data_IF_259021393170
#
_entry.id   IF_259021393170
#
_cell.length_a   1.000
_cell.length_b   1.000
_cell.length_c   1.000
_cell.angle_alpha   90.00
_cell.angle_beta   90.00
_cell.angle_gamma   90.00
#
_symmetry.space_group_name_H-M   'P 1'
#
loop_
_entity.id
_entity.type
_entity.pdbx_description
1 polymer ?
#
# COMPACT_ATOMS: atom_id res chain seq x y z
N UNK A 1 -47.22 54.38 -39.71
CA UNK A 1 -47.69 54.19 -38.67
C UNK A 1 -46.91 53.32 -37.73
N UNK A 2 -46.42 54.04 -37.09
CA UNK A 2 -46.90 54.14 -35.21
C UNK A 2 -46.08 52.68 -34.85
N UNK A 3 -45.11 52.28 -33.56
CA UNK A 3 -44.60 53.11 -32.84
C UNK A 3 -44.36 52.81 -31.46
N UNK A 4 -43.01 53.07 -31.39
CA UNK A 4 -42.15 52.74 -30.35
C UNK A 4 -42.61 52.74 -28.85
N UNK A 5 -42.50 52.12 -27.96
CA UNK A 5 -42.41 52.03 -25.79
C UNK A 5 -41.41 50.86 -25.65
N UNK A 6 -40.48 51.20 -25.28
CA UNK A 6 -40.03 51.80 -23.98
C UNK A 6 -41.17 51.41 -22.70
N UNK A 7 -40.20 50.78 -21.74
CA UNK A 7 -40.59 50.92 -20.25
C UNK A 7 -39.63 49.99 -19.50
N UNK A 8 -38.70 50.03 -18.86
CA UNK A 8 -38.55 50.05 -17.44
C UNK A 8 -39.84 49.88 -16.42
N UNK A 9 -39.33 48.49 -15.79
CA UNK A 9 -39.84 49.10 -13.94
C UNK A 9 -38.79 47.93 -13.54
N UNK A 10 -37.48 48.61 -12.60
CA UNK A 10 -37.08 47.63 -11.74
C UNK A 10 -37.70 47.41 -10.37
N UNK A 11 -37.84 46.18 -9.68
CA UNK A 11 -38.43 45.77 -8.54
C UNK A 11 -37.01 45.39 -7.62
N UNK A 12 -36.88 46.01 -6.80
CA UNK A 12 -35.67 45.92 -5.51
C UNK A 12 -36.47 44.80 -4.48
N UNK A 13 -35.63 44.12 -4.14
CA UNK A 13 -35.40 43.72 -2.57
C UNK A 13 -36.47 42.80 -2.28
N UNK A 14 -36.11 41.78 -1.33
CA UNK A 14 -35.81 41.65 0.11
C UNK A 14 -34.96 40.25 0.29
N UNK A 15 -33.80 40.63 1.29
CA UNK A 15 -33.73 39.21 1.91
C UNK A 15 -34.57 38.57 2.74
N UNK A 16 -34.50 37.07 3.12
CA UNK A 16 -34.36 36.92 4.28
C UNK A 16 -33.60 35.89 4.38
N UNK A 17 -32.41 35.56 5.72
CA UNK A 17 -31.71 35.14 6.36
C UNK A 17 -32.42 34.09 6.98
N UNK A 18 -31.87 32.68 6.78
CA UNK A 18 -32.39 31.59 7.59
C UNK A 18 -30.64 30.57 7.73
N UNK A 19 -30.10 31.30 9.00
CA UNK A 19 -28.70 30.56 9.85
C UNK A 19 -29.33 29.41 10.16
N UNK A 20 -28.83 28.50 9.83
CA UNK A 20 -28.02 27.63 11.15
C UNK A 20 -27.32 26.12 10.63
N UNK A 21 -26.09 25.67 11.22
CA UNK A 21 -24.95 25.46 10.96
C UNK A 21 -24.83 23.83 11.36
N UNK A 22 -23.47 23.13 10.76
CA UNK A 22 -22.76 21.93 11.68
C UNK A 22 -21.86 22.56 10.75
N UNK A 23 -20.62 23.14 11.67
CA UNK A 23 -19.25 22.61 12.14
C UNK A 23 -18.55 21.63 10.77
N UNK A 24 -17.84 22.82 10.26
CA UNK A 24 -16.35 22.69 10.09
C UNK A 24 -15.28 22.69 11.10
N UNK A 25 -15.33 21.56 11.31
CA UNK A 25 -13.47 21.80 12.50
C UNK A 25 -12.10 21.94 11.44
N UNK A 26 -11.75 23.04 11.17
CA UNK A 26 -10.39 23.29 10.74
C UNK A 26 -10.03 24.74 11.40
N UNK A 27 -8.76 24.50 11.65
CA UNK A 27 -7.83 25.68 11.73
C UNK A 27 -8.41 26.72 13.45
N UNK A 28 -7.68 26.50 13.97
CA UNK A 28 -7.20 26.95 15.42
C UNK A 28 -5.64 27.39 15.27
N UNK A 29 -4.75 28.39 15.17
CA UNK A 29 -5.01 29.47 15.07
C UNK A 29 -3.92 30.78 14.93
N UNK A 30 -4.23 31.82 13.77
CA UNK A 30 -3.16 32.37 13.32
C UNK A 30 -3.86 33.81 13.08
N UNK A 31 -3.86 34.56 14.15
CA UNK A 31 -3.58 35.89 13.83
C UNK A 31 -3.04 36.72 15.58
N UNK A 32 -2.26 37.87 15.42
CA UNK A 32 -1.54 38.45 14.64
C UNK A 32 -0.35 38.87 15.73
N UNK A 33 0.47 39.25 15.11
CA UNK A 33 1.71 40.45 15.71
C UNK A 33 3.00 40.25 14.93
N UNK A 34 2.98 41.49 13.90
CA UNK A 34 4.68 41.38 13.37
C UNK A 34 5.25 42.30 14.66
N UNK A 35 6.00 41.66 14.23
CA UNK A 35 7.95 41.91 15.06
C UNK A 35 8.69 41.42 14.11
N UNK A 36 10.04 41.71 13.18
CA UNK A 36 11.06 41.25 12.87
C UNK A 36 11.70 40.66 14.07
N UNK A 37 12.23 39.38 13.57
CA UNK A 37 13.50 39.24 13.97
C UNK A 37 14.34 37.76 13.25
N UNK A 38 14.80 37.50 12.26
CA UNK A 38 15.62 36.59 12.12
C UNK A 38 16.39 35.26 13.09
N UNK A 39 15.28 34.90 13.22
CA UNK A 39 15.53 33.29 13.42
C UNK A 39 14.79 31.86 12.78
N UNK A 40 15.32 31.98 11.90
CA UNK A 40 15.78 30.55 11.15
C UNK A 40 17.56 30.95 11.00
N UNK A 41 18.36 31.26 11.72
CA UNK A 41 18.74 29.45 12.87
C UNK A 41 19.65 28.78 12.11
N UNK A 42 20.93 28.76 12.03
CA UNK A 42 21.86 28.17 11.19
C UNK A 42 21.89 26.38 11.12
N UNK A 43 22.22 26.69 9.63
CA UNK A 43 22.93 25.33 9.06
C UNK A 43 23.88 24.82 10.43
N UNK A 44 23.41 24.16 11.36
CA UNK A 44 23.94 23.10 12.05
C UNK A 44 24.49 21.95 10.70
N UNK A 45 26.10 21.67 11.21
CA UNK A 45 26.44 20.32 10.58
C UNK A 45 25.76 19.60 11.67
N UNK A 46 25.39 19.08 11.37
CA UNK A 46 24.35 17.78 12.20
C UNK A 46 24.93 16.41 11.94
N UNK A 47 25.45 16.28 13.04
CA UNK A 47 25.46 14.37 12.74
C UNK A 47 24.79 13.66 12.10
N UNK A 48 25.49 12.89 11.48
CA UNK A 48 24.88 12.07 10.64
C UNK A 48 23.37 11.11 11.35
N UNK A 49 23.76 11.34 12.48
CA UNK A 49 22.59 10.16 13.45
C UNK A 49 21.59 11.18 14.03
N UNK A 50 21.86 12.62 14.21
CA UNK A 50 20.72 13.50 14.32
C UNK A 50 19.79 13.87 12.86
N UNK A 51 21.00 14.00 12.07
CA UNK A 51 19.72 13.73 11.22
C UNK A 51 18.61 12.76 10.29
N UNK A 52 19.38 12.09 10.64
CA UNK A 52 18.69 10.15 10.47
C UNK A 52 17.25 10.48 11.43
N UNK A 53 17.37 11.16 12.42
CA UNK A 53 16.53 10.76 13.52
C UNK A 53 15.20 11.80 13.67
N UNK A 54 15.80 13.05 13.06
CA UNK A 54 14.89 14.17 12.27
C UNK A 54 13.54 13.23 10.91
N UNK A 55 14.62 12.91 9.98
CA UNK A 55 13.80 12.34 8.79
C UNK A 55 12.91 11.47 9.26
N UNK A 56 13.59 10.36 10.69
CA UNK A 56 12.39 9.50 10.87
C UNK A 56 11.64 10.03 11.76
N UNK A 57 11.61 11.22 12.01
CA UNK A 57 10.26 11.94 13.09
C UNK A 57 9.38 12.61 11.91
N UNK A 58 9.86 13.31 11.42
CA UNK A 58 8.95 13.87 9.98
C UNK A 58 8.51 12.56 9.26
N UNK A 59 9.36 11.34 9.34
CA UNK A 59 8.06 10.32 8.40
C UNK A 59 7.33 9.63 9.06
N UNK A 60 7.71 9.57 10.35
CA UNK A 60 6.60 8.93 11.41
C UNK A 60 5.02 9.79 11.26
N UNK A 61 5.73 11.19 11.28
CA UNK A 61 4.16 12.27 11.25
C UNK A 61 3.45 12.02 10.38
N UNK A 62 3.65 11.48 9.32
CA UNK A 62 3.01 11.63 8.42
C UNK A 62 1.54 10.46 8.32
N UNK A 63 0.44 11.15 7.63
CA UNK A 63 -0.73 10.60 7.95
C UNK A 63 -1.28 9.07 7.54
N UNK A 64 -0.53 8.86 6.62
CA UNK A 64 -0.36 7.18 5.92
C UNK A 64 0.31 5.86 6.74
N UNK A 65 1.64 6.58 7.54
CA UNK A 65 2.35 5.85 8.24
C UNK A 65 1.52 6.06 9.55
N UNK A 66 0.91 6.83 10.11
CA UNK A 66 0.05 6.66 11.57
C UNK A 66 -1.01 5.87 10.99
N UNK A 67 -2.00 5.83 10.08
CA UNK A 67 -2.72 5.08 9.74
C UNK A 67 -2.68 3.53 9.41
N UNK A 68 -1.35 2.85 8.83
CA UNK A 68 -0.70 1.92 9.17
C UNK A 68 -0.54 1.33 10.28
N UNK A 69 0.47 1.79 10.83
CA UNK A 69 0.73 1.52 12.86
C UNK A 69 -0.66 1.21 12.93
N UNK A 70 -1.69 2.25 13.36
CA UNK A 70 -2.65 1.85 14.10
C UNK A 70 -3.42 0.66 13.44
N UNK A 71 -3.72 0.33 11.79
CA UNK A 71 -3.95 -0.66 11.78
C UNK A 71 -3.14 -2.39 12.33
N UNK A 72 -2.28 -2.44 12.52
CA UNK A 72 -0.91 -3.20 12.89
C UNK A 72 -0.97 -3.30 14.17
N UNK A 73 -0.81 -2.05 15.30
CA UNK A 73 -1.19 -2.19 16.19
C UNK A 73 -2.01 -1.85 17.37
N UNK A 74 -2.55 -2.53 18.07
CA UNK A 74 -3.27 -1.81 18.76
C UNK A 74 -2.96 -1.27 20.01
N UNK A 75 -2.16 -2.00 20.44
CA UNK A 75 -1.09 -1.39 21.70
C UNK A 75 0.20 -0.29 21.43
N UNK A 76 -0.35 0.74 22.12
CA UNK A 76 0.65 2.08 22.09
C UNK A 76 2.92 1.32 22.14
N UNK A 77 2.72 0.91 23.33
CA UNK A 77 3.81 -0.26 23.58
C UNK A 77 4.37 -0.97 22.61
N UNK A 78 3.51 -2.26 21.98
CA UNK A 78 4.38 -2.55 21.00
C UNK A 78 4.47 -1.59 19.78
N UNK A 79 3.47 -0.85 19.37
CA UNK A 79 3.65 0.56 18.22
C UNK A 79 5.10 0.68 18.74
N UNK A 80 5.68 1.39 19.99
CA UNK A 80 6.89 1.77 20.13
C UNK A 80 8.24 0.87 20.00
N UNK A 81 7.88 -0.28 20.63
CA UNK A 81 9.01 -1.33 20.30
C UNK A 81 9.32 -1.57 19.07
N UNK A 82 8.34 -1.78 18.42
CA UNK A 82 8.60 -2.52 16.71
C UNK A 82 9.26 -1.01 15.57
N UNK A 83 8.73 0.82 15.99
CA UNK A 83 9.10 1.74 15.41
C UNK A 83 10.75 1.74 16.11
N UNK A 84 11.13 1.32 17.07
CA UNK A 84 12.45 1.30 17.73
C UNK A 84 13.37 -0.18 17.09
N UNK A 85 12.66 -0.72 16.94
CA UNK A 85 13.27 -1.80 16.12
C UNK A 85 13.60 -1.41 14.50
N UNK A 86 13.12 -1.04 14.23
CA UNK A 86 12.99 -0.42 12.84
C UNK A 86 14.20 0.67 12.35
N UNK A 87 14.37 1.39 13.70
CA UNK A 87 14.98 2.77 13.73
C UNK A 87 16.25 1.85 13.95
N UNK A 88 16.75 0.97 14.44
CA UNK A 88 18.04 0.36 15.48
C UNK A 88 18.37 -0.44 13.72
N UNK A 89 17.69 -0.73 12.69
CA UNK A 89 18.38 -0.92 11.66
C UNK A 89 19.54 -0.96 11.21
N UNK A 90 20.58 -1.56 11.06
CA UNK A 90 22.28 -0.85 11.03
C UNK A 90 22.15 -0.01 9.38
N UNK A 91 22.82 0.53 8.84
CA UNK A 91 23.07 0.99 8.00
C UNK A 91 23.21 0.45 6.69
N UNK A 92 24.07 -0.78 6.99
CA UNK A 92 24.84 -1.65 6.04
C UNK A 92 24.04 -2.81 5.79
N UNK A 93 22.50 -2.64 6.42
CA UNK A 93 21.41 -3.42 5.72
C UNK A 93 21.24 -3.13 4.39
N UNK A 94 21.16 -1.72 3.90
CA UNK A 94 20.29 -1.30 1.94
C UNK A 94 21.84 -2.08 1.70
N UNK A 95 23.17 -2.77 1.78
CA UNK A 95 23.96 -3.32 1.09
C UNK A 95 23.78 -4.43 1.03
N UNK A 96 22.82 -5.34 1.69
CA UNK A 96 22.84 -6.90 2.43
C UNK A 96 21.82 -6.75 1.41
N UNK A 97 20.83 -5.90 1.24
CA UNK A 97 19.26 -6.38 0.39
C UNK A 97 19.99 -5.93 -1.22
N UNK A 98 20.61 -5.11 -0.80
CA UNK A 98 21.49 -4.95 -2.60
C UNK A 98 21.73 -6.35 -3.04
N UNK A 99 22.46 -6.68 -1.97
CA UNK A 99 23.15 -8.25 -2.10
C UNK A 99 22.15 -9.86 -2.85
N UNK A 100 20.97 -9.53 -1.72
CA UNK A 100 20.25 -10.17 -1.88
C UNK A 100 19.17 -9.93 -3.58
N UNK A 101 18.82 -8.55 -3.96
CA UNK A 101 18.07 -8.77 -4.80
C UNK A 101 19.06 -9.00 -6.16
N UNK A 102 20.07 -8.89 -6.11
CA UNK A 102 21.15 -9.12 -6.73
C UNK A 102 20.99 -10.72 -7.47
N UNK A 103 20.70 -11.94 -6.65
CA UNK A 103 20.80 -12.97 -6.73
C UNK A 103 18.95 -13.69 -6.94
N UNK A 104 18.29 -12.76 -6.18
CA UNK A 104 16.62 -12.89 -5.91
C UNK A 104 15.70 -11.68 -6.36
N UNK A 105 15.55 -11.93 -7.53
CA UNK A 105 14.58 -10.86 -7.81
C UNK A 105 13.34 -11.46 -9.03
N UNK A 106 12.49 -10.59 -9.18
CA UNK A 106 11.60 -11.25 -9.63
C UNK A 106 11.39 -11.43 -11.12
N UNK A 107 12.71 -10.75 -11.73
CA UNK A 107 12.84 -10.87 -13.11
C UNK A 107 13.76 -12.27 -13.32
N UNK A 108 14.46 -12.32 -12.28
CA UNK A 108 15.80 -13.33 -12.37
C UNK A 108 15.07 -14.97 -12.02
N UNK A 109 13.92 -14.75 -10.77
CA UNK A 109 12.72 -16.35 -10.86
C UNK A 109 12.42 -16.68 -11.77
N UNK A 110 11.53 -15.40 -12.60
CA UNK A 110 10.87 -15.84 -14.70
C UNK A 110 11.55 -16.87 -14.75
N UNK A 111 13.10 -17.02 -15.08
CA UNK A 111 13.88 -17.56 -15.93
C UNK A 111 14.35 -19.19 -14.89
N UNK A 112 13.97 -19.07 -13.87
CA UNK A 112 13.92 -20.45 -13.52
C UNK A 112 12.64 -21.27 -13.50
N UNK A 113 13.00 -22.52 -14.12
CA UNK A 113 12.20 -23.70 -14.00
C UNK A 113 11.41 -24.20 -12.72
N UNK A 114 12.28 -24.00 -12.20
CA UNK A 114 12.25 -25.27 -10.19
C UNK A 114 11.27 -24.26 -9.24
N UNK A 115 9.92 -25.00 -9.43
CA UNK A 115 9.27 -24.18 -8.14
C UNK A 115 8.94 -22.76 -7.84
N UNK A 116 7.81 -22.16 -9.27
CA UNK A 116 6.42 -21.40 -8.53
C UNK A 116 5.32 -22.19 -8.30
N UNK A 117 5.64 -21.97 -6.49
CA UNK A 117 5.04 -22.73 -5.84
C UNK A 117 3.84 -21.03 -5.95
N UNK A 118 2.39 -21.35 -6.20
CA UNK A 118 1.14 -19.96 -6.03
C UNK A 118 1.30 -20.30 -4.25
N UNK A 119 2.15 -19.22 -3.78
CA UNK A 119 1.92 -19.36 -1.70
C UNK A 119 2.08 -18.11 -1.59
N UNK A 120 2.34 -16.34 -2.46
CA UNK A 120 2.55 -15.62 -1.59
C UNK A 120 1.24 -14.90 -1.97
N UNK A 121 0.78 -14.31 -1.26
CA UNK A 121 -0.71 -13.10 -1.52
C UNK A 121 -0.33 -12.48 -2.69
N UNK A 122 0.66 -11.57 -3.05
CA UNK A 122 0.83 -11.42 -4.35
C UNK A 122 1.29 -12.30 -5.62
N UNK A 123 0.92 -13.26 -5.63
CA UNK A 123 0.16 -14.40 -6.74
C UNK A 123 1.29 -14.03 -7.84
N UNK A 124 3.06 -14.21 -7.51
CA UNK A 124 3.94 -14.14 -8.37
C UNK A 124 5.04 -14.61 -7.71
N UNK A 125 5.01 -16.06 -7.73
CA UNK A 125 5.84 -17.15 -7.50
C UNK A 125 7.00 -16.93 -6.58
N UNK A 126 7.64 -16.28 -5.73
CA UNK A 126 8.37 -15.67 -4.59
C UNK A 126 8.45 -16.05 -3.51
N UNK A 127 6.91 -16.28 -3.08
CA UNK A 127 6.83 -16.35 -1.17
C UNK A 127 6.49 -18.13 -1.54
N UNK A 128 6.36 -18.64 -2.64
CA UNK A 128 5.86 -20.22 -2.29
C UNK A 128 6.75 -21.09 -1.60
N UNK A 129 6.10 -22.06 -0.78
CA UNK A 129 6.68 -23.20 0.06
C UNK A 129 6.78 -24.35 -0.74
N UNK A 130 7.27 -24.17 -1.44
CA UNK A 130 7.17 -26.10 -2.04
C UNK A 130 8.25 -26.60 -1.59
N UNK A 131 8.02 -27.52 -0.27
CA UNK A 131 9.01 -28.35 0.94
C UNK A 131 9.94 -29.37 0.08
N UNK A 132 9.80 -29.92 -1.13
CA UNK A 132 10.28 -30.50 -2.21
C UNK A 132 11.06 -30.12 -2.96
N UNK A 133 11.08 -28.87 -3.72
CA UNK A 133 12.14 -28.75 -4.61
C UNK A 133 13.93 -28.40 -3.88
N UNK A 134 14.94 -29.04 -4.63
CA UNK A 134 16.28 -28.67 -4.12
C UNK A 134 17.05 -27.17 -4.27
N UNK A 135 16.29 -25.92 -3.73
CA UNK A 135 16.69 -24.82 -4.05
C UNK A 135 18.07 -24.64 -3.98
N UNK A 136 19.16 -23.98 -5.01
CA UNK A 136 20.14 -23.66 -4.72
C UNK A 136 19.98 -22.72 -3.55
N UNK A 137 20.99 -22.89 -2.70
CA UNK A 137 21.42 -22.10 -1.75
C UNK A 137 20.96 -21.02 -1.17
N UNK A 138 21.80 -20.39 -2.26
CA UNK A 138 21.63 -18.57 -2.02
C UNK A 138 19.89 -18.25 -2.21
N UNK A 139 19.44 -18.92 -3.16
CA UNK A 139 18.15 -19.23 -3.52
C UNK A 139 17.09 -18.82 -2.29
N UNK A 140 17.43 -20.27 -1.56
CA UNK A 140 16.96 -20.05 0.13
C UNK A 140 16.94 -19.36 1.11
N UNK A 141 18.30 -19.02 1.61
CA UNK A 141 18.86 -18.12 2.15
C UNK A 141 18.36 -16.61 2.02
N UNK A 142 18.64 -16.22 0.68
CA UNK A 142 17.86 -14.77 0.63
C UNK A 142 17.10 -14.66 0.38
N UNK A 143 15.76 -15.86 0.00
CA UNK A 143 14.71 -15.52 -0.09
C UNK A 143 13.95 -15.46 1.15
N UNK A 144 14.45 -15.86 1.87
CA UNK A 144 13.68 -15.83 3.41
C UNK A 144 14.25 -14.41 3.98
N UNK A 145 15.50 -13.58 3.68
CA UNK A 145 15.97 -12.58 3.97
C UNK A 145 15.17 -11.62 3.12
N UNK A 146 14.61 -11.31 1.96
CA UNK A 146 13.82 -10.62 1.17
C UNK A 146 12.00 -10.92 1.39
N UNK A 147 12.24 -11.86 2.12
CA UNK A 147 10.49 -12.11 2.79
C UNK A 147 10.52 -11.65 4.37
N UNK A 148 12.07 -10.72 5.24
CA UNK A 148 11.74 -10.24 6.34
C UNK A 148 12.03 -8.87 5.92
N UNK A 149 12.78 -8.34 4.53
CA UNK A 149 12.09 -7.21 4.28
C UNK A 149 10.91 -6.58 4.04
N UNK A 150 10.01 -7.46 3.58
CA UNK A 150 8.62 -7.09 3.46
C UNK A 150 7.65 -7.15 3.93
N UNK A 151 7.72 -8.07 5.33
CA UNK A 151 6.71 -8.53 5.98
C UNK A 151 7.37 -8.00 7.27
N UNK A 152 9.11 -8.08 8.13
CA UNK A 152 9.07 -7.61 9.58
C UNK A 152 9.81 -6.57 9.06
N UNK A 153 10.54 -5.94 8.49
CA UNK A 153 10.81 -4.35 7.84
C UNK A 153 10.44 -3.65 7.19
N UNK A 154 9.08 -3.39 7.18
CA UNK A 154 8.24 -2.83 6.05
C UNK A 154 8.31 -1.56 6.30
N UNK A 155 8.33 -0.96 7.70
CA UNK A 155 8.52 0.68 7.88
C UNK A 155 9.71 0.91 7.70
N UNK A 156 10.90 0.27 7.96
CA UNK A 156 11.98 0.73 7.51
C UNK A 156 12.26 0.69 5.74
N UNK A 157 11.40 -0.41 5.65
CA UNK A 157 11.28 -0.60 4.01
C UNK A 157 10.28 1.26 3.46
N UNK A 158 9.40 1.36 3.37
CA UNK A 158 8.96 2.91 3.36
C UNK A 158 9.93 3.61 3.81
N UNK A 159 10.55 4.24 4.78
CA UNK A 159 11.13 4.87 5.64
C UNK A 159 12.47 5.23 4.16
N UNK A 160 13.30 3.94 3.58
CA UNK A 160 13.86 4.07 2.54
C UNK A 160 13.83 4.16 1.01
N UNK A 161 12.09 3.87 0.47
CA UNK A 161 11.64 3.87 -0.52
C UNK A 161 12.08 4.53 -1.46
N UNK A 162 12.73 5.46 -1.32
CA UNK A 162 13.52 6.52 -2.37
C UNK A 162 15.24 5.82 -2.71
N UNK A 163 15.70 4.84 -1.79
CA UNK A 163 16.86 4.20 -2.45
C UNK A 163 16.65 2.81 -3.15
N UNK A 164 15.03 2.52 -3.23
CA UNK A 164 14.84 1.34 -4.57
C UNK A 164 14.17 1.88 -5.73
N UNK A 165 15.45 0.71 -6.38
CA UNK A 165 14.75 0.86 -8.23
C UNK A 165 14.52 -0.18 -8.61
N UNK A 166 13.33 0.29 -9.06
CA UNK A 166 12.04 -0.67 -9.95
C UNK A 166 12.61 -0.62 -11.06
N UNK A 167 12.66 -2.06 -11.86
CA UNK A 167 12.53 -1.88 -12.91
C UNK A 167 11.15 -2.56 -14.09
N UNK A 168 10.81 -1.52 -14.84
CA UNK A 168 9.91 -2.27 -16.27
C UNK A 168 9.85 -3.67 -16.10
N UNK A 169 8.95 -4.01 -15.93
CA UNK A 169 8.50 -5.73 -16.44
C UNK A 169 7.14 -5.94 -16.96
N UNK A 170 7.49 -6.19 -18.10
CA UNK A 170 6.36 -6.42 -19.30
C UNK A 170 5.49 -8.28 -19.03
N UNK A 171 4.14 -8.27 -18.39
CA UNK A 171 3.78 -9.41 -18.82
C UNK A 171 3.26 -9.48 -19.88
N UNK A 172 4.49 -10.60 -20.53
CA UNK A 172 4.27 -10.36 -22.53
C UNK A 172 3.27 -11.71 -22.21
N UNK A 173 1.55 -10.98 -22.54
CA UNK A 173 0.72 -12.17 -23.32
C UNK A 173 1.71 -12.67 -24.39
N UNK A 174 1.97 -13.87 -24.17
CA UNK A 174 2.62 -15.01 -25.42
C UNK A 174 1.23 -15.78 -26.52
N UNK A 175 0.00 -14.82 -25.91
CA UNK A 175 -1.09 -14.96 -26.69
C UNK A 175 -1.88 -13.89 -27.22
N UNK A 176 -1.28 -12.56 -27.38
CA UNK A 176 -1.30 -11.73 -27.34
C UNK A 176 -0.93 -11.26 -29.20
N UNK A 177 0.38 -11.84 -30.14
CA UNK A 177 0.56 -11.41 -30.93
C UNK A 177 1.88 -12.38 -30.83
N UNK A 178 1.94 -12.40 -32.37
CA UNK A 178 3.87 -12.75 -32.47
C UNK A 178 4.65 -12.42 -31.59
N UNK A 179 5.90 -13.47 -31.23
CA UNK A 179 7.05 -13.34 -30.51
C UNK A 179 7.86 -11.96 -31.08
N UNK A 180 7.90 -11.39 -32.48
CA UNK A 180 8.43 -10.12 -32.87
C UNK A 180 7.87 -9.34 -32.60
N UNK A 181 6.71 -8.82 -32.84
CA UNK A 181 5.73 -7.78 -32.67
C UNK A 181 5.94 -7.51 -30.81
N UNK A 182 5.54 -8.51 -29.88
CA UNK A 182 5.65 -8.34 -28.52
C UNK A 182 7.34 -8.21 -28.50
N UNK A 183 8.52 -8.35 -28.60
CA UNK A 183 9.50 -7.87 -28.62
C UNK A 183 9.34 -6.82 -28.72
N UNK A 184 9.43 -5.97 -29.85
CA UNK A 184 9.53 -4.34 -30.97
C UNK A 184 8.79 -3.79 -29.55
N UNK A 185 7.43 -4.69 -28.99
CA UNK A 185 6.77 -3.41 -28.11
C UNK A 185 7.28 -3.51 -27.00
N UNK A 186 7.96 -4.58 -26.38
CA UNK A 186 8.73 -4.27 -25.20
C UNK A 186 10.07 -3.27 -25.21
N UNK A 187 10.83 -3.64 -26.48
CA UNK A 187 11.68 -2.93 -26.46
C UNK A 187 11.54 -1.20 -26.94
N UNK A 188 10.43 -0.93 -27.30
CA UNK A 188 9.66 -0.02 -27.71
C UNK A 188 9.10 0.87 -26.64
N UNK A 189 8.21 0.35 -25.53
CA UNK A 189 7.99 0.37 -24.48
C UNK A 189 9.12 0.67 -23.38
N UNK A 190 10.42 -0.04 -23.24
CA UNK A 190 11.34 0.16 -22.42
C UNK A 190 12.37 1.49 -23.16
N UNK A 191 12.17 2.39 -23.99
CA UNK A 191 12.53 3.07 -24.91
C UNK A 191 11.92 4.44 -24.25
N UNK A 192 10.50 4.21 -24.67
CA UNK A 192 9.85 5.49 -24.00
C UNK A 192 9.24 5.10 -22.57
N UNK A 193 9.31 4.38 -21.93
CA UNK A 193 9.30 4.55 -20.23
C UNK A 193 10.48 3.97 -20.09
N UNK A 194 11.29 4.61 -18.47
CA UNK A 194 13.01 4.48 -18.54
C UNK A 194 12.86 3.17 -17.72
N UNK A 195 13.59 2.33 -18.10
CA UNK A 195 13.30 1.03 -18.27
C UNK A 195 13.81 0.74 -16.93
N UNK A 196 13.83 1.71 -15.80
CA UNK A 196 14.20 1.75 -14.64
C UNK A 196 13.59 3.03 -13.29
N UNK A 197 12.69 2.81 -12.64
CA UNK A 197 12.56 4.00 -12.30
C UNK A 197 13.27 3.92 -10.19
N UNK A 198 13.46 5.08 -9.90
CA UNK A 198 13.96 5.47 -8.74
C UNK A 198 12.92 6.27 -7.98
N UNK A 199 12.61 6.70 -6.67
CA UNK A 199 11.87 7.10 -6.00
C UNK A 199 12.86 8.53 -5.37
N UNK A 200 12.73 10.06 -5.86
CA UNK A 200 13.42 10.63 -5.23
C UNK A 200 12.88 11.59 -4.17
N UNK A 201 11.93 10.74 -3.46
CA UNK A 201 11.42 10.80 -1.92
C UNK A 201 10.69 9.43 -1.66
N UNK A 202 10.46 9.76 -0.20
CA UNK A 202 9.64 7.90 0.44
C UNK A 202 8.20 9.54 0.17
N UNK A 203 7.62 10.51 0.52
CA UNK A 203 6.41 11.67 0.03
C UNK A 203 5.67 10.54 -0.32
N UNK A 204 4.49 10.15 0.27
CA UNK A 204 3.36 9.86 -0.65
C UNK A 204 2.23 10.80 -0.69
N UNK A 205 1.47 10.95 -1.52
CA UNK A 205 0.88 12.09 -2.87
C UNK A 205 -0.54 11.60 -1.94
N UNK A 206 -1.27 10.03 -1.66
CA UNK A 206 -2.22 9.47 -1.75
C UNK A 206 -2.28 8.32 -1.14
N UNK A 207 -2.90 8.28 0.03
CA UNK A 207 -3.11 6.99 0.15
C UNK A 207 -4.96 6.44 0.38
N UNK A 208 -5.20 5.15 -0.46
CA UNK A 208 -6.26 4.50 0.41
C UNK A 208 -6.27 2.98 0.93
N UNK A 209 -7.37 2.58 1.91
CA UNK A 209 -7.53 1.56 2.85
C UNK A 209 -9.09 1.14 1.84
N UNK A 210 -8.60 -0.49 1.88
CA UNK A 210 -9.68 -1.27 1.48
C UNK A 210 -9.78 -2.60 2.26
N UNK A 211 -10.96 -2.56 2.52
CA UNK A 211 -11.15 -3.92 4.10
C UNK A 211 -11.78 -4.87 2.96
N UNK A 212 -11.20 -6.04 3.29
CA UNK A 212 -11.75 -7.05 2.62
C UNK A 212 -12.32 -7.92 3.80
N UNK A 213 -13.28 -8.50 4.31
CA UNK A 213 -13.74 -8.79 5.48
C UNK A 213 -14.46 -10.11 5.30
N UNK A 214 -13.70 -12.04 5.26
CA UNK A 214 -14.16 -13.00 5.34
C UNK A 214 -14.53 -13.29 6.54
N UNK A 215 -15.31 -14.74 6.75
CA UNK A 215 -15.55 -15.50 8.14
C UNK A 215 -14.09 -15.73 8.90
N UNK A 216 -13.12 -16.00 8.28
CA UNK A 216 -11.77 -16.40 8.87
C UNK A 216 -10.93 -15.71 8.94
N UNK A 217 -11.16 -14.42 8.35
CA UNK A 217 -9.66 -13.36 8.13
C UNK A 217 -10.25 -12.02 7.45
N UNK A 218 -9.65 -10.97 8.57
CA UNK A 218 -9.53 -9.78 7.56
C UNK A 218 -8.56 -9.36 7.52
N UNK A 219 -9.11 -9.04 5.60
CA UNK A 219 -7.82 -8.49 5.27
C UNK A 219 -7.93 -7.12 4.54
N UNK A 220 -6.99 -6.34 4.88
CA UNK A 220 -6.32 -4.86 4.23
C UNK A 220 -5.71 -5.04 3.28
N UNK A 221 -5.73 -4.03 2.35
CA UNK A 221 -5.25 -3.60 1.21
C UNK A 221 -5.01 -1.99 1.07
N UNK A 222 -3.87 -1.29 1.70
CA UNK A 222 -3.36 -0.13 1.59
C UNK A 222 -2.86 -0.24 0.35
N UNK A 223 -3.32 1.13 -0.72
CA UNK A 223 -2.39 1.94 -1.45
C UNK A 223 -2.20 2.62 -1.25
N UNK A 224 -0.59 2.93 -2.18
CA UNK A 224 -0.35 4.34 -1.37
C UNK A 224 0.08 4.85 -2.66
N UNK A 225 0.19 6.51 -3.21
CA UNK A 225 0.50 6.80 -4.28
C UNK A 225 1.51 7.47 -4.61
N UNK A 226 2.59 7.47 -4.49
CA UNK A 226 4.17 7.66 -4.48
C UNK A 226 3.95 9.97 -5.25
N UNK A 227 4.63 10.86 -4.76
CA UNK A 227 4.89 11.53 -5.89
C UNK A 227 4.97 11.54 -7.25
N UNK A 228 5.72 10.42 -7.20
CA UNK A 228 6.03 10.58 -8.79
C UNK A 228 4.81 9.75 -9.58
N UNK A 229 4.21 9.09 -8.80
CA UNK A 229 3.01 7.96 -9.50
C UNK A 229 3.07 6.80 -9.41
N UNK A 230 3.75 6.33 -8.84
CA UNK A 230 4.32 4.70 -8.41
C UNK A 230 2.77 4.44 -7.54
N UNK A 231 1.97 3.53 -7.89
CA UNK A 231 0.91 2.70 -6.61
C UNK A 231 1.84 1.65 -6.39
N UNK A 232 1.86 1.72 -5.07
CA UNK A 232 2.14 0.31 -3.81
C UNK A 232 1.72 -0.01 -3.53
N UNK A 233 1.35 -1.73 -3.02
CA UNK A 233 0.39 -2.18 -2.06
C UNK A 233 0.50 -3.05 -1.02
N UNK A 234 0.24 -3.12 0.01
CA UNK A 234 0.56 -3.52 1.40
C UNK A 234 -0.58 -4.24 1.44
N UNK A 235 -0.42 -5.18 1.98
CA UNK A 235 -1.27 -6.37 1.89
C UNK A 235 -1.44 -6.67 3.62
N UNK A 236 -2.43 -6.67 4.58
CA UNK A 236 -2.45 -6.60 6.00
C UNK A 236 -3.56 -7.87 6.19
N UNK A 237 -3.29 -8.85 7.13
CA UNK A 237 -4.23 -10.46 6.87
C UNK A 237 -3.96 -10.25 8.54
N UNK A 238 -5.45 -10.89 9.30
CA UNK A 238 -5.51 -10.97 10.37
C UNK A 238 -6.51 -12.06 10.56
N UNK A 239 -5.91 -13.03 10.54
CA UNK A 239 -7.09 -14.64 10.99
C UNK A 239 -8.13 -14.16 12.26
N UNK A 240 -9.03 -14.39 12.10
CA UNK A 240 -10.06 -14.58 12.95
C UNK A 240 -10.16 -15.75 13.70
N UNK A 241 -10.18 -15.91 15.04
CA UNK A 241 -10.64 -17.27 16.14
C UNK A 241 -11.98 -17.35 15.55
N UNK A 242 -12.34 -18.32 14.66
CA UNK A 242 -13.61 -18.54 14.73
C UNK A 242 -14.14 -19.68 16.09
N UNK A 243 -15.30 -19.24 16.93
CA UNK A 243 -15.53 -20.38 17.80
C UNK A 243 -15.75 -21.33 17.03
N UNK A 244 -14.92 -22.76 17.14
CA UNK A 244 -15.10 -23.76 16.62
C UNK A 244 -16.72 -24.33 17.43
N UNK A 245 -17.41 -24.44 16.50
CA UNK A 245 -18.61 -25.07 17.10
C UNK A 245 -18.01 -26.33 17.07
N UNK A 246 -18.33 -26.88 18.27
CA UNK A 246 -18.19 -27.69 18.79
C UNK A 246 -19.62 -28.17 18.36
N UNK A 247 -20.22 -29.18 17.81
CA UNK A 247 -21.07 -29.92 17.12
C UNK A 247 -21.15 -30.69 18.25
N UNK A 248 -21.49 -30.75 19.85
CA UNK A 248 -21.86 -31.58 20.68
C UNK A 248 -22.71 -32.79 19.59
N UNK A 249 -22.11 -33.74 18.84
CA UNK A 249 -22.28 -34.92 18.90
C UNK A 249 -23.07 -36.16 19.38
N UNK A 250 -24.27 -34.91 20.35
CA UNK A 250 -25.24 -35.36 20.97
C UNK A 250 -25.36 -36.97 20.67
N UNK A 251 -24.89 -37.93 20.73
CA UNK A 251 -25.34 -39.25 20.48
C UNK A 251 -26.75 -39.38 21.66
N UNK A 252 -27.69 -39.31 20.90
CA UNK A 252 -29.29 -39.44 21.83
C UNK A 252 -29.13 -40.95 21.78
N UNK A 253 -28.50 -41.15 22.98
CA UNK A 253 -28.73 -42.84 23.65
C UNK A 253 -30.20 -42.86 24.93
N UNK A 254 -30.98 -43.29 23.73
CA UNK A 254 -32.25 -43.72 24.71
C UNK A 254 -31.62 -44.87 25.67
N UNK A 255 -31.53 -44.63 26.65
CA UNK A 255 -32.42 -45.30 27.78
C UNK A 255 -32.71 -44.77 29.47
N UNK A 256 -33.91 -44.53 29.89
CA UNK A 256 -34.52 -45.11 31.22
C UNK A 256 -33.54 -44.33 31.93
N UNK A 257 -34.11 -43.08 32.84
CA UNK A 257 -34.80 -42.76 34.63
C UNK A 257 -33.77 -42.85 35.31
N UNK A 258 -33.87 -41.81 35.89
CA UNK A 258 -33.92 -41.52 37.07
C UNK A 258 -33.83 -39.86 37.94
N UNK A 259 -34.46 -39.34 38.66
CA UNK A 259 -34.37 -37.98 39.63
C UNK A 259 -32.80 -38.07 39.81
N UNK A 260 -32.46 -36.85 39.86
CA UNK A 260 -31.36 -35.92 41.19
C UNK A 260 -31.62 -34.49 40.78
N UNK A 261 -31.47 -33.40 41.56
CA UNK A 261 -31.56 -31.59 41.90
C UNK A 261 -30.25 -31.98 41.61
N UNK A 262 -29.74 -30.75 41.43
CA UNK A 262 -29.09 -29.95 41.67
C UNK A 262 -28.05 -28.75 40.72
N UNK A 263 -28.08 -27.63 40.93
CA UNK A 263 -26.98 -26.40 40.66
C UNK A 263 -26.16 -26.78 39.67
N UNK A 264 -26.14 -25.74 39.06
CA UNK A 264 -25.05 -24.48 38.96
C UNK A 264 -24.72 -23.67 37.90
N UNK A 265 -25.54 -23.18 37.43
CA UNK A 265 -24.80 -22.12 35.46
C UNK A 265 -24.04 -21.12 36.27
N UNK A 266 -22.85 -21.21 36.49
CA UNK A 266 -22.20 -20.84 36.62
C UNK A 266 -21.70 -19.85 35.07
N UNK A 267 -22.01 -18.67 34.59
CA UNK A 267 -21.99 -17.99 33.64
C UNK A 267 -20.92 -17.62 33.43
N UNK A 268 -19.85 -18.35 32.21
CA UNK A 268 -18.44 -17.71 32.01
C UNK A 268 -18.99 -16.32 30.90
N UNK A 269 -18.56 -15.58 31.65
CA UNK A 269 -18.16 -14.24 30.96
C UNK A 269 -17.88 -14.46 29.81
N UNK A 270 -18.43 -14.51 28.48
CA UNK A 270 -17.55 -14.13 27.50
C UNK A 270 -16.25 -13.03 27.18
N UNK A 271 -15.43 -13.59 27.91
CA UNK A 271 -13.58 -12.67 27.46
C UNK A 271 -13.88 -12.27 25.78
N UNK A 272 -13.35 -10.82 25.57
CA UNK A 272 -13.33 -11.22 24.27
C UNK A 272 -12.17 -12.06 23.42
N UNK A 273 -12.65 -12.62 22.19
CA UNK A 273 -11.81 -13.21 21.84
C UNK A 273 -10.29 -12.69 21.55
N UNK A 274 -8.96 -13.57 21.76
CA UNK A 274 -7.77 -12.75 21.48
C UNK A 274 -7.74 -12.80 20.31
N UNK A 275 -7.99 -11.66 19.78
CA UNK A 275 -7.30 -11.46 18.40
C UNK A 275 -5.94 -11.55 18.31
N UNK A 276 -6.01 -12.51 16.93
CA UNK A 276 -3.98 -12.78 16.03
C UNK A 276 -3.74 -11.38 15.83
N UNK A 277 -2.20 -11.82 15.92
CA UNK A 277 -1.31 -10.36 15.53
C UNK A 277 -1.36 -10.20 13.98
N UNK A 278 -1.58 -9.17 13.45
CA UNK A 278 -2.09 -8.63 11.99
C UNK A 278 -0.14 -9.32 11.60
N UNK A 279 -0.52 -9.87 10.45
CA UNK A 279 0.61 -9.76 9.41
C UNK A 279 0.63 -9.12 8.29
N UNK A 280 1.78 -8.00 7.74
CA UNK A 280 2.09 -7.41 6.90
C UNK A 280 2.65 -7.72 5.87
N UNK A 281 2.62 -7.72 4.81
CA UNK A 281 3.37 -8.12 3.27
C UNK A 281 3.17 -6.75 2.61
N UNK A 282 4.56 -6.28 2.62
CA UNK A 282 4.55 -5.33 1.11
C UNK A 282 4.67 -6.08 -0.60
N UNK A 283 4.13 -5.40 -1.06
CA UNK A 283 4.24 -5.80 -2.66
C UNK A 283 5.57 -5.84 -3.22
N UNK A 284 6.45 -6.17 -3.74
CA UNK A 284 7.49 -6.15 -4.47
C UNK A 284 7.38 -5.59 -5.73
N UNK A 285 5.45 -5.54 -6.00
CA UNK A 285 5.36 -4.75 -7.12
C UNK A 285 4.78 -3.08 -6.80
N UNK A 286 5.16 -2.67 -8.43
CA UNK A 286 4.68 -1.37 -8.39
C UNK A 286 3.73 -0.92 -9.16
N UNK A 287 3.31 -0.02 -9.21
CA UNK A 287 2.34 0.29 -10.90
C UNK A 287 2.23 1.73 -11.17
N UNK A 288 2.32 2.17 -12.49
CA UNK A 288 2.30 3.63 -12.91
C UNK A 288 1.66 3.61 -14.34
N UNK A 289 0.72 4.52 -14.45
CA UNK A 289 -0.01 4.94 -15.48
C UNK A 289 1.12 5.66 -16.25
N UNK A 290 0.73 5.13 -17.87
CA UNK A 290 1.40 6.21 -18.88
C UNK A 290 1.23 7.37 -19.06
N UNK A 291 0.21 8.00 -18.74
CA UNK A 291 -0.23 9.03 -19.09
C UNK A 291 0.64 9.89 -17.67
N UNK A 292 1.09 9.28 -16.49
CA UNK A 292 1.86 10.18 -15.51
C UNK A 292 3.78 10.72 -15.73
N UNK A 293 4.19 9.50 -17.08
CA UNK A 293 5.47 9.86 -17.62
C UNK A 293 5.27 11.23 -18.60
N UNK A 294 4.34 11.06 -19.08
CA UNK A 294 3.87 12.30 -19.95
C UNK A 294 3.65 14.03 -18.93
N UNK A 295 2.95 14.06 -17.74
CA UNK A 295 2.26 14.67 -17.68
C UNK A 295 2.05 14.38 -15.78
N UNK A 296 3.10 14.72 -15.10
CA UNK A 296 3.23 14.76 -13.59
C UNK A 296 2.12 15.50 -12.88
N UNK A 297 1.38 16.01 -13.53
CA UNK A 297 0.09 17.01 -13.11
C UNK A 297 -0.86 16.69 -12.98
N UNK A 298 -1.16 15.40 -13.43
CA UNK A 298 -2.22 14.07 -13.42
C UNK A 298 -2.31 13.11 -11.92
N UNK A 299 -0.79 13.27 -11.61
CA UNK A 299 -0.70 12.74 -10.29
C UNK A 299 -1.79 13.43 -9.08
N UNK A 300 -1.41 14.08 -9.15
CA UNK A 300 -2.29 15.24 -8.14
C UNK A 300 -4.22 15.29 -8.53
N UNK A 301 -4.37 15.14 -9.35
CA UNK A 301 -5.85 14.87 -9.69
C UNK A 301 -6.28 13.51 -9.53
N UNK A 302 -4.89 12.41 -9.64
CA UNK A 302 -5.66 11.12 -9.59
C UNK A 302 -6.25 10.61 -8.74
N UNK A 303 -7.79 9.83 -9.15
CA UNK A 303 -8.48 9.30 -8.36
C UNK A 303 -8.10 7.76 -7.71
N UNK A 304 -7.16 7.83 -6.76
CA UNK A 304 -6.94 6.63 -5.86
C UNK A 304 -8.10 5.90 -5.31
N UNK A 305 -9.19 6.30 -4.90
CA UNK A 305 -10.43 5.63 -4.44
C UNK A 305 -10.86 5.01 -5.67
N UNK A 306 -11.61 5.52 -6.78
CA UNK A 306 -11.93 5.05 -7.96
C UNK A 306 -10.95 4.25 -8.52
N UNK A 307 -9.70 4.17 -8.93
CA UNK A 307 -8.76 3.39 -8.84
C UNK A 307 -8.85 2.22 -7.92
N UNK A 308 -8.86 1.98 -7.00
CA UNK A 308 -9.22 0.85 -5.76
C UNK A 308 -10.23 0.11 -6.47
N UNK A 309 -11.39 0.95 -6.29
CA UNK A 309 -12.63 0.46 -7.28
C UNK A 309 -12.25 -0.45 -8.68
N UNK A 310 -11.59 0.21 -9.38
CA UNK A 310 -11.46 -0.47 -10.48
C UNK A 310 -11.37 -1.76 -10.64
N UNK A 311 -9.66 -1.70 -9.56
CA UNK A 311 -9.14 -3.09 -9.41
C UNK A 311 -10.49 -4.49 -8.58
N UNK A 312 -10.19 -3.90 -7.63
CA UNK A 312 -11.69 -5.21 -6.89
C UNK A 312 -12.89 -5.40 -7.78
N UNK A 313 -13.43 -3.94 -8.79
CA UNK A 313 -14.58 -4.89 -10.06
C UNK A 313 -13.78 -5.52 -11.16
N UNK A 314 -12.45 -5.67 -10.95
CA UNK A 314 -12.29 -6.76 -12.54
C UNK A 314 -11.77 -7.67 -11.67
N UNK A 315 -11.86 -7.84 -10.93
CA UNK A 315 -11.27 -9.82 -9.67
C UNK A 315 -12.89 -10.15 -9.71
N UNK A 316 -13.97 -9.43 -9.82
CA UNK A 316 -14.98 -9.88 -9.29
C UNK A 316 -15.82 -9.86 -10.86
N UNK A 317 -16.24 -11.41 -11.21
CA UNK A 317 -16.38 -11.74 -13.24
C UNK A 317 -17.51 -11.57 -13.34
N UNK A 318 -17.75 -9.70 -14.01
CA UNK A 318 -19.39 -9.37 -14.81
C UNK A 318 -18.84 -8.39 -15.87
N UNK A 319 -19.05 -8.59 -17.06
CA UNK A 319 -19.08 -7.66 -18.11
C UNK A 319 -18.89 -6.58 -17.70
N UNK A 320 -19.94 -5.25 -16.91
CA UNK A 320 -20.17 -4.37 -17.34
C UNK A 320 -19.35 -3.67 -16.13
N UNK A 321 -18.12 -5.04 -14.95
CA UNK A 321 -17.72 -4.18 -14.21
C UNK A 321 -16.08 -4.26 -14.84
N UNK A 322 -16.21 -5.26 -15.93
CA UNK A 322 -14.62 -4.89 -16.70
C UNK A 322 -14.58 -3.75 -17.27
N UNK A 323 -15.80 -3.25 -17.94
CA UNK A 323 -16.34 -2.12 -18.27
C UNK A 323 -15.55 -0.52 -17.40
N UNK A 324 -15.36 -1.16 -16.51
CA UNK A 324 -15.75 0.45 -15.69
C UNK A 324 -13.87 0.35 -15.45
N UNK A 325 -13.43 -0.49 -15.45
CA UNK A 325 -11.81 -0.33 -15.08
C UNK A 325 -11.41 -0.51 -16.52
N UNK A 326 -11.44 -0.94 -17.54
CA UNK A 326 -11.50 -0.30 -19.25
C UNK A 326 -11.62 1.33 -19.43
N UNK A 327 -12.61 1.68 -19.24
CA UNK A 327 -12.68 3.04 -19.27
C UNK A 327 -11.86 4.17 -18.17
N UNK A 328 -11.34 3.73 -16.93
CA UNK A 328 -10.83 4.71 -16.10
C UNK A 328 -9.46 3.98 -16.75
N UNK A 329 -9.01 2.77 -16.88
CA UNK A 329 -7.25 3.24 -17.51
C UNK A 329 -7.24 3.67 -18.80
N UNK A 330 -8.41 3.52 -20.10
CA UNK A 330 -8.28 4.77 -20.83
C UNK A 330 -7.84 6.23 -20.71
N UNK A 331 -8.83 6.27 -19.59
CA UNK A 331 -8.50 7.91 -18.75
C UNK A 331 -7.07 8.53 -18.38
N UNK A 332 -6.24 7.21 -18.46
CA UNK A 332 -4.76 7.31 -17.90
C UNK A 332 -4.25 6.65 -18.80
N UNK A 333 -4.36 6.79 -20.29
CA UNK A 333 -3.34 6.27 -21.05
C UNK A 333 -3.50 4.77 -21.46
N UNK A 334 -4.22 4.28 -20.78
CA UNK A 334 -4.72 3.12 -20.87
C UNK A 334 -4.21 1.95 -19.70
N UNK A 335 -3.91 0.55 -19.57
CA UNK A 335 -3.95 -0.67 -18.10
C UNK A 335 -2.63 0.30 -17.87
N UNK A 336 -2.41 0.23 -16.35
CA UNK A 336 -1.21 0.74 -15.41
C UNK A 336 -0.25 -0.58 -16.48
N UNK A 337 1.36 0.06 -16.18
CA UNK A 337 2.61 -0.61 -16.19
C UNK A 337 2.98 -1.19 -15.11
N UNK A 338 3.42 -2.27 -14.93
CA UNK A 338 3.83 -2.54 -13.42
C UNK A 338 5.86 -2.70 -13.53
N UNK A 339 6.15 -2.27 -12.31
CA UNK A 339 7.52 -2.32 -12.39
C UNK A 339 8.01 -3.31 -10.82
N UNK A 340 8.45 -4.04 -10.93
CA UNK A 340 9.59 -4.81 -10.10
C UNK A 340 10.72 -4.00 -9.38
N UNK A 341 10.71 -4.63 -8.43
CA UNK A 341 11.68 -4.32 -7.08
C UNK A 341 13.23 -4.75 -7.64
N UNK A 342 13.80 -4.19 -8.10
CA UNK A 342 15.34 -5.44 -8.57
C UNK A 342 16.58 -5.13 -8.04
N UNK A 343 16.74 -3.61 -7.36
CA UNK A 343 18.06 -3.07 -6.67
C UNK A 343 17.75 -2.05 -5.87
N UNK A 344 18.78 -1.47 -5.34
CA UNK A 344 18.97 -0.76 -3.97
C UNK A 344 20.08 0.26 -4.49
N UNK A 345 19.70 1.10 -4.52
CA UNK A 345 20.96 2.57 -4.89
C UNK A 345 21.66 3.06 -3.52
N UNK A 346 22.51 2.61 -3.18
CA UNK A 346 23.11 2.85 -1.96
C UNK A 346 23.95 4.53 -1.67
N UNK A 347 24.11 4.79 -2.85
CA UNK A 347 24.85 5.93 -3.32
C UNK A 347 24.08 7.20 -2.86
N UNK A 348 24.59 7.97 -1.91
CA UNK A 348 24.05 9.39 -1.69
C UNK A 348 24.27 10.17 -2.85
N UNK A 349 23.19 9.80 -3.90
CA UNK A 349 23.80 11.03 -4.80
C UNK A 349 22.62 11.63 -4.16
N UNK A 350 22.77 13.18 -3.91
CA UNK A 350 21.91 14.19 -3.84
C UNK A 350 22.48 14.61 -5.45
N UNK A 351 21.45 14.16 -6.36
CA UNK A 351 21.36 14.39 -7.71
C UNK A 351 20.82 16.02 -7.75
N UNK A 352 21.91 17.47 -7.14
CA UNK A 352 21.28 18.70 -7.53
C UNK A 352 20.73 18.84 -8.89
N UNK A 353 18.96 18.93 -8.93
CA UNK A 353 18.55 19.28 -10.15
C UNK A 353 18.94 20.72 -10.04
#
# INVERSE_FOLDING_TARGET
MNKIYKKILMFSSLLSTSLLPILAISCTNSQNNTKDENQLKTIFITDNNTQKEQNWNIFLNYEHVNALLNLVFKNEADKKEYIQKQKNIPDDYLELIKNYLFYINNIVIMYRPESISKGGIFGGGLFGNNKNSKKVVAVSEFKNKLEELYKQNWLWFLFNIDKFVFSYNEDIDQFSGSIDLLTQDTQKNSLENSPFITLNTNQIEKYSIYEDKNDDSLNYIVYLLTKQGLILNIQLTQELDNPIDEEDEEYEDEDETNDTDSQNVQSKTKDNPVQNPIEVEISPFAEIYPSFFENQSLIKDFDLLNYVRAQIFSKNIGSSKKAFKIHFDDKYGGSPKRFTLVYVNNENTYKEA
#
